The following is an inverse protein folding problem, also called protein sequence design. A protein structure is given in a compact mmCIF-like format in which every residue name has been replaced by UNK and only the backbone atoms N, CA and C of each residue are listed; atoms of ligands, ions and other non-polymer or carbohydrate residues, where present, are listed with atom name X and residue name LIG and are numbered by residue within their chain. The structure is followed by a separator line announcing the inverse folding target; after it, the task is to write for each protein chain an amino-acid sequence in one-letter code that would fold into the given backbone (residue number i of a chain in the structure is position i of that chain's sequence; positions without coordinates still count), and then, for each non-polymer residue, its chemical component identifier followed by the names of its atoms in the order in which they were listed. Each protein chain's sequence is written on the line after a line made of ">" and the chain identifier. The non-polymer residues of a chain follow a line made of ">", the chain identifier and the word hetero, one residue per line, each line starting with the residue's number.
data_IF_331472773174
#
_entry.id   IF_331472773174
#
_cell.length_a   1.000
_cell.length_b   1.000
_cell.length_c   1.000
_cell.angle_alpha   90.00
_cell.angle_beta   90.00
_cell.angle_gamma   90.00
#
_symmetry.space_group_name_H-M   'P 1'
#
loop_
_entity.id
_entity.type
_entity.pdbx_description
1 polymer ?
#
# COMPACT_ATOMS: atom_id res chain seq x y z
N UNK A 1 -12.07 5.72 -31.55
CA UNK A 1 -12.10 4.51 -33.36
C UNK A 1 -13.58 4.10 -33.11
N UNK A 2 -14.00 3.30 -32.12
CA UNK A 2 -15.06 1.66 -31.93
C UNK A 2 -16.56 2.84 -32.85
N UNK A 3 -16.89 3.98 -32.26
CA UNK A 3 -17.97 4.96 -32.83
C UNK A 3 -17.92 4.96 -34.47
N UNK A 4 -16.39 5.13 -34.90
CA UNK A 4 -16.19 5.02 -36.61
C UNK A 4 -16.60 4.15 -36.93
N UNK A 5 -15.86 2.83 -36.28
CA UNK A 5 -16.45 1.11 -37.00
C UNK A 5 -17.66 1.04 -36.88
N UNK A 6 -18.63 1.53 -35.81
CA UNK A 6 -19.83 1.51 -35.62
C UNK A 6 -21.07 2.05 -36.77
N UNK A 7 -20.00 3.21 -36.81
CA UNK A 7 -21.16 3.90 -38.11
C UNK A 7 -21.13 3.37 -39.67
N UNK A 8 -19.55 2.82 -39.95
CA UNK A 8 -19.63 2.37 -41.00
C UNK A 8 -20.38 1.00 -41.39
N UNK A 9 -20.35 -0.19 -39.97
CA UNK A 9 -20.47 -0.93 -39.98
C UNK A 9 -22.28 -0.81 -40.44
N UNK A 10 -22.75 0.00 -39.35
CA UNK A 10 -24.46 0.49 -39.47
C UNK A 10 -25.00 1.34 -41.15
N UNK A 11 -23.56 1.63 -41.51
CA UNK A 11 -23.96 2.39 -43.01
C UNK A 11 -24.30 0.81 -44.07
N UNK A 12 -23.16 0.49 -43.91
CA UNK A 12 -23.33 -1.03 -44.91
C UNK A 12 -24.42 -1.80 -44.55
N UNK A 13 -24.77 -1.55 -43.26
CA UNK A 13 -26.04 -2.83 -43.26
C UNK A 13 -27.30 -2.49 -43.64
N UNK A 14 -27.59 -0.47 -43.39
CA UNK A 14 -28.81 -0.35 -43.79
C UNK A 14 -28.47 0.55 -45.10
N UNK A 15 -28.09 -0.10 -46.23
CA UNK A 15 -28.24 0.09 -47.53
C UNK A 15 -29.32 0.34 -48.27
N UNK A 16 -29.06 1.72 -48.78
CA UNK A 16 -30.94 1.97 -49.49
C UNK A 16 -30.63 1.34 -50.57
N UNK A 17 -32.20 0.63 -50.48
CA UNK A 17 -32.14 0.40 -52.22
C UNK A 17 -32.74 0.93 -53.19
N UNK A 18 -32.14 0.63 -54.43
CA UNK A 18 -32.85 1.87 -55.43
C UNK A 18 -34.77 1.64 -55.33
N UNK A 19 -35.42 2.04 -56.16
CA UNK A 19 -36.93 1.87 -56.56
C UNK A 19 -36.87 0.39 -57.40
N UNK A 20 -36.02 0.37 -58.41
CA UNK A 20 -35.92 -0.98 -59.29
C UNK A 20 -35.65 -2.05 -58.30
N UNK A 21 -34.52 -2.27 -57.26
CA UNK A 21 -34.59 -3.16 -56.46
C UNK A 21 -35.56 -3.38 -55.26
N UNK A 22 -36.18 -2.48 -55.19
CA UNK A 22 -37.67 -2.76 -54.13
C UNK A 22 -38.56 -3.14 -54.84
N UNK A 23 -38.82 -2.60 -56.30
CA UNK A 23 -39.66 -3.28 -57.10
C UNK A 23 -39.56 -4.45 -57.59
N UNK A 24 -38.56 -5.17 -57.69
CA UNK A 24 -38.71 -6.46 -57.45
C UNK A 24 -38.90 -7.69 -56.78
N UNK A 25 -39.46 -7.14 -55.73
CA UNK A 25 -40.03 -7.41 -54.48
C UNK A 25 -41.61 -7.20 -54.63
N UNK A 26 -42.16 -6.86 -55.41
CA UNK A 26 -43.55 -6.00 -55.56
C UNK A 26 -43.78 -6.00 -57.11
N UNK A 27 -43.46 -7.53 -57.48
CA UNK A 27 -44.37 -7.41 -59.34
C UNK A 27 -45.47 -6.97 -59.59
N UNK A 28 -46.91 -6.66 -58.40
CA UNK A 28 -48.06 -6.80 -58.81
C UNK A 28 -48.54 -5.15 -58.51
N UNK A 29 -47.36 -4.39 -57.38
CA UNK A 29 -47.70 -2.91 -57.37
C UNK A 29 -47.51 -1.79 -58.58
N UNK A 30 -48.21 -0.66 -58.76
CA UNK A 30 -48.03 0.01 -59.00
C UNK A 30 -47.00 0.60 -59.09
N UNK A 31 -46.18 1.16 -60.10
CA UNK A 31 -45.08 2.55 -59.63
C UNK A 31 -44.91 3.61 -58.83
N UNK A 32 -46.48 4.25 -58.54
CA UNK A 32 -46.61 5.43 -57.14
C UNK A 32 -46.42 4.31 -56.12
N UNK A 33 -47.09 3.21 -55.79
CA UNK A 33 -47.55 2.39 -54.74
C UNK A 33 -46.02 2.37 -54.37
N UNK A 34 -45.42 1.62 -55.37
CA UNK A 34 -43.49 1.49 -54.97
C UNK A 34 -42.96 2.25 -54.71
N UNK A 35 -42.96 3.58 -55.34
CA UNK A 35 -42.39 4.95 -55.00
C UNK A 35 -42.82 5.53 -53.21
N UNK A 36 -43.86 5.11 -52.84
CA UNK A 36 -44.20 5.84 -51.78
C UNK A 36 -43.85 4.57 -50.60
N UNK A 37 -43.48 3.58 -50.89
CA UNK A 37 -43.30 2.11 -50.44
C UNK A 37 -41.75 2.71 -50.16
N UNK A 38 -41.09 2.90 -50.87
CA UNK A 38 -39.73 3.51 -51.03
C UNK A 38 -39.70 4.40 -49.86
N UNK A 39 -40.57 5.88 -50.06
CA UNK A 39 -40.08 6.73 -49.28
C UNK A 39 -40.45 6.33 -47.94
N UNK A 40 -41.38 5.48 -47.65
CA UNK A 40 -41.46 4.84 -46.01
C UNK A 40 -40.30 4.28 -45.53
N UNK A 41 -40.10 3.54 -46.61
CA UNK A 41 -38.84 2.52 -46.10
C UNK A 41 -37.77 3.91 -45.88
N UNK A 42 -37.24 4.54 -46.96
CA UNK A 42 -36.14 5.68 -46.26
C UNK A 42 -36.43 6.00 -44.95
N UNK A 43 -37.27 6.26 -44.70
CA UNK A 43 -37.71 7.10 -43.13
C UNK A 43 -37.41 6.22 -42.51
N UNK A 44 -37.95 4.84 -42.28
CA UNK A 44 -37.41 3.79 -41.12
C UNK A 44 -36.40 3.85 -41.13
N UNK A 45 -35.67 3.47 -42.12
CA UNK A 45 -33.52 2.96 -42.31
C UNK A 45 -33.35 4.37 -41.82
N UNK A 46 -33.75 6.16 -42.12
CA UNK A 46 -32.95 7.10 -40.92
C UNK A 46 -33.55 7.08 -39.32
N UNK A 47 -34.47 6.23 -39.25
CA UNK A 47 -35.08 6.46 -37.60
C UNK A 47 -34.07 5.32 -37.23
N UNK A 48 -34.02 4.47 -38.03
CA UNK A 48 -32.79 3.15 -37.30
C UNK A 48 -31.71 3.62 -37.18
N UNK A 49 -31.27 4.29 -38.04
CA UNK A 49 -29.81 5.05 -38.19
C UNK A 49 -29.65 5.68 -37.03
N UNK A 50 -30.29 6.73 -36.87
CA UNK A 50 -30.55 7.63 -35.80
C UNK A 50 -30.33 7.10 -34.08
N UNK A 51 -31.13 6.04 -33.97
CA UNK A 51 -31.60 5.65 -32.47
C UNK A 51 -30.42 4.56 -32.52
N UNK A 52 -30.15 4.36 -33.68
CA UNK A 52 -28.39 2.70 -32.98
C UNK A 52 -27.64 3.45 -32.91
N UNK A 53 -27.46 4.60 -33.69
CA UNK A 53 -25.87 5.87 -33.29
C UNK A 53 -26.30 6.47 -31.56
N UNK A 54 -27.30 6.77 -31.40
CA UNK A 54 -28.01 7.22 -29.87
C UNK A 54 -27.26 6.40 -28.98
N UNK A 55 -28.31 5.25 -28.87
CA UNK A 55 -28.26 4.00 -28.05
C UNK A 55 -27.13 3.29 -27.77
N UNK A 56 -26.16 3.31 -29.16
CA UNK A 56 -24.34 2.68 -28.79
C UNK A 56 -24.00 3.76 -28.53
N UNK A 57 -23.96 5.29 -28.44
CA UNK A 57 -23.44 6.31 -27.99
C UNK A 57 -23.94 6.24 -26.57
N UNK A 58 -24.98 5.74 -26.25
CA UNK A 58 -25.45 5.86 -24.54
C UNK A 58 -24.66 4.59 -23.81
N UNK A 59 -24.51 3.40 -24.30
CA UNK A 59 -23.82 2.18 -24.03
C UNK A 59 -22.25 2.68 -23.97
N UNK A 60 -21.79 3.68 -24.67
CA UNK A 60 -20.30 3.92 -24.68
C UNK A 60 -20.35 4.40 -23.42
N UNK A 61 -20.96 5.11 -22.76
CA UNK A 61 -21.14 6.08 -21.72
C UNK A 61 -21.47 5.37 -20.50
N UNK A 62 -22.31 4.78 -20.79
CA UNK A 62 -23.03 4.12 -19.62
C UNK A 62 -21.59 3.32 -19.12
N UNK A 63 -21.12 2.31 -19.91
CA UNK A 63 -19.87 1.45 -19.80
C UNK A 63 -18.36 2.17 -19.55
N UNK A 64 -18.11 3.23 -19.87
CA UNK A 64 -16.96 3.83 -19.56
C UNK A 64 -16.01 3.89 -20.92
N UNK A 65 -16.14 3.32 -22.05
CA UNK A 65 -15.75 2.42 -23.18
C UNK A 65 -14.58 3.27 -23.70
N UNK A 66 -14.84 4.66 -23.55
CA UNK A 66 -13.48 5.94 -24.14
C UNK A 66 -12.55 5.78 -22.67
N UNK A 67 -13.37 5.71 -22.07
CA UNK A 67 -11.96 5.93 -20.46
C UNK A 67 -11.22 4.21 -20.57
N UNK A 68 -11.99 3.41 -20.65
CA UNK A 68 -11.24 2.13 -20.86
C UNK A 68 -10.48 1.81 -22.11
N UNK A 69 -10.70 2.11 -23.72
CA UNK A 69 -10.26 2.48 -24.63
C UNK A 69 -8.86 2.99 -24.48
N UNK A 70 -8.98 4.47 -23.66
CA UNK A 70 -8.13 5.06 -23.83
C UNK A 70 -6.83 4.66 -22.69
N UNK A 71 -7.58 3.99 -21.63
CA UNK A 71 -6.19 3.20 -21.25
C UNK A 71 -5.17 2.18 -21.22
N UNK A 72 -6.31 1.70 -22.58
CA UNK A 72 -5.72 0.15 -23.05
C UNK A 72 -4.66 0.79 -24.49
N UNK A 73 -4.48 1.93 -24.61
CA UNK A 73 -4.04 2.49 -25.84
C UNK A 73 -2.62 3.21 -25.26
N UNK A 74 -2.77 3.47 -23.53
CA UNK A 74 -1.58 4.08 -23.03
C UNK A 74 -0.64 2.83 -22.64
N UNK A 75 -1.26 1.68 -21.68
CA UNK A 75 -1.21 0.58 -21.54
C UNK A 75 0.13 -0.14 -22.95
N UNK A 76 -0.77 -0.22 -24.34
CA UNK A 76 -0.26 -0.50 -25.41
C UNK A 76 1.24 0.42 -25.77
N UNK A 77 1.07 1.89 -25.62
CA UNK A 77 1.61 3.03 -25.88
C UNK A 77 3.37 2.93 -25.10
N UNK A 78 2.67 2.40 -23.65
CA UNK A 78 3.72 1.77 -22.94
C UNK A 78 4.81 1.01 -22.79
N UNK A 79 4.09 0.06 -23.48
CA UNK A 79 4.27 -1.45 -23.74
C UNK A 79 5.30 -1.22 -25.41
N UNK A 80 5.94 -0.40 -25.49
CA UNK A 80 6.77 -0.54 -27.09
C UNK A 80 7.76 -1.11 -26.84
N UNK A 81 8.27 -2.03 -28.10
CA UNK A 81 8.99 -3.13 -27.32
C UNK A 81 10.23 -2.58 -27.47
N UNK A 82 11.03 -3.19 -25.77
CA UNK A 82 12.13 -3.42 -25.34
C UNK A 82 12.16 -4.85 -26.43
N UNK A 83 12.93 -5.04 -27.29
CA UNK A 83 13.24 -5.86 -28.12
C UNK A 83 12.20 -6.93 -28.12
N UNK A 84 11.23 -6.68 -28.97
CA UNK A 84 10.57 -7.54 -30.38
C UNK A 84 11.42 -7.81 -31.31
N UNK A 85 12.66 -8.38 -31.58
CA UNK A 85 13.05 -9.11 -32.64
C UNK A 85 13.15 -10.57 -31.52
N UNK A 86 12.25 -11.70 -32.21
CA UNK A 86 12.15 -12.99 -31.56
C UNK A 86 11.29 -13.51 -30.62
N UNK A 87 10.18 -13.47 -31.08
CA UNK A 87 9.12 -14.71 -30.74
C UNK A 87 7.53 -13.60 -31.16
N UNK A 88 7.36 -14.16 -32.03
CA UNK A 88 5.43 -14.21 -32.77
C UNK A 88 5.05 -15.22 -32.00
N UNK A 89 5.13 -15.35 -30.82
CA UNK A 89 4.36 -16.43 -29.62
C UNK A 89 2.81 -15.43 -29.15
N UNK A 90 2.35 -16.38 -29.37
CA UNK A 90 0.98 -15.97 -28.55
C UNK A 90 1.12 -15.52 -27.31
N UNK A 91 1.13 -14.43 -26.98
CA UNK A 91 1.32 -14.01 -24.99
C UNK A 91 0.07 -14.87 -24.17
N UNK A 92 0.65 -16.22 -23.45
CA UNK A 92 0.07 -16.83 -23.36
C UNK A 92 -0.53 -16.15 -22.02
N UNK A 93 -1.64 -15.87 -21.66
CA UNK A 93 -2.36 -14.47 -20.58
C UNK A 93 -2.02 -15.75 -19.23
N UNK A 94 -1.75 -16.54 -18.94
CA UNK A 94 -1.69 -17.30 -17.77
C UNK A 94 -0.46 -17.30 -17.71
N UNK A 95 0.71 -17.29 -18.34
CA UNK A 95 2.14 -16.85 -18.23
C UNK A 95 2.78 -15.34 -17.87
N UNK A 96 1.53 -14.30 -18.84
CA UNK A 96 1.90 -13.38 -18.36
C UNK A 96 1.63 -12.93 -16.77
N UNK A 97 0.04 -13.00 -16.57
CA UNK A 97 -0.49 -13.17 -15.14
C UNK A 97 0.14 -13.29 -14.05
N UNK A 98 0.84 -14.67 -14.36
CA UNK A 98 2.18 -15.75 -13.56
C UNK A 98 3.07 -14.76 -13.55
N UNK A 99 4.08 -14.26 -14.28
CA UNK A 99 5.04 -13.05 -14.73
C UNK A 99 4.59 -11.54 -13.39
N UNK A 100 3.32 -11.47 -13.86
CA UNK A 100 3.17 -9.95 -13.26
C UNK A 100 2.96 -10.43 -11.52
N UNK A 101 2.38 -11.70 -10.92
CA UNK A 101 2.14 -12.27 -9.68
C UNK A 101 3.17 -12.20 -9.07
N UNK A 102 4.47 -13.17 -9.49
CA UNK A 102 5.68 -13.10 -9.21
C UNK A 102 6.60 -11.67 -8.87
N UNK A 103 6.42 -10.95 -9.58
CA UNK A 103 7.31 -9.68 -10.01
C UNK A 103 6.49 -8.54 -8.50
N UNK A 104 5.09 -8.79 -8.54
CA UNK A 104 4.68 -8.28 -7.35
C UNK A 104 4.99 -8.86 -5.92
N UNK A 105 5.23 -10.19 -6.63
CA UNK A 105 5.27 -11.24 -4.70
C UNK A 105 7.12 -10.52 -4.61
N UNK A 106 7.77 -10.64 -5.39
CA UNK A 106 9.35 -10.64 -4.97
C UNK A 106 9.35 -8.76 -4.71
N UNK A 107 8.54 -7.81 -5.29
CA UNK A 107 8.88 -6.39 -5.02
C UNK A 107 8.37 -6.54 -3.05
N UNK A 108 7.14 -6.84 -2.83
CA UNK A 108 6.47 -7.20 -1.24
C UNK A 108 7.22 -7.83 -0.93
N UNK A 109 7.86 -8.95 -1.09
CA UNK A 109 9.14 -9.29 0.26
C UNK A 109 10.14 -8.84 0.27
N UNK A 110 10.92 -7.69 -1.57
CA UNK A 110 11.74 -6.85 -1.00
C UNK A 110 11.32 -5.72 -0.28
N UNK A 111 10.42 -5.09 -0.12
CA UNK A 111 9.88 -3.95 0.98
C UNK A 111 9.62 -4.80 2.49
N UNK A 112 9.28 -5.90 2.59
CA UNK A 112 9.32 -6.25 4.12
C UNK A 112 10.62 -6.80 4.73
N UNK A 113 11.74 -7.42 3.54
CA UNK A 113 12.81 -7.72 3.85
C UNK A 113 13.26 -5.58 4.66
N UNK A 114 13.58 -5.06 3.65
CA UNK A 114 14.02 -3.75 4.43
C UNK A 114 13.25 -3.01 5.36
N UNK A 115 12.25 -3.41 5.56
CA UNK A 115 11.28 -2.92 6.86
C UNK A 115 11.76 -4.01 7.93
N UNK A 116 12.05 -5.19 8.05
CA UNK A 116 12.74 -6.08 9.51
C UNK A 116 13.90 -5.88 9.12
N UNK A 117 14.76 -5.14 8.31
CA UNK A 117 16.51 -4.67 8.93
C UNK A 117 15.85 -3.79 9.23
N UNK A 118 15.33 -2.81 8.70
CA UNK A 118 15.20 -1.22 9.43
C UNK A 118 14.86 -1.36 11.49
N UNK A 119 14.19 -2.30 11.72
CA UNK A 119 13.38 -2.78 12.42
C UNK A 119 14.39 -3.78 13.49
N UNK A 120 15.14 -4.14 13.12
CA UNK A 120 16.23 -5.36 13.52
C UNK A 120 17.56 -3.96 13.95
N UNK A 121 17.47 -3.20 13.26
CA UNK A 121 19.05 -2.32 13.88
C UNK A 121 18.30 -1.01 14.75
N UNK A 122 17.36 -0.91 14.36
CA UNK A 122 16.34 0.17 15.87
C UNK A 122 16.40 -1.17 16.97
N UNK A 123 15.95 -2.14 16.81
CA UNK A 123 15.89 -2.64 17.79
C UNK A 123 17.40 -3.02 18.95
N UNK A 124 18.32 -3.04 17.73
CA UNK A 124 20.07 -3.67 18.45
C UNK A 124 20.48 -2.11 19.31
N UNK A 125 20.08 -0.85 18.44
CA UNK A 125 20.47 0.29 19.00
C UNK A 125 20.03 0.89 20.37
N UNK A 126 18.27 -0.05 20.24
CA UNK A 126 17.99 0.48 21.57
C UNK A 126 18.27 -0.36 22.79
N UNK A 127 18.74 -1.30 22.48
CA UNK A 127 18.89 -2.80 23.10
C UNK A 127 20.73 -2.24 23.70
N UNK A 128 21.31 -1.80 22.69
CA UNK A 128 22.80 -1.36 23.12
C UNK A 128 22.66 -0.15 23.85
N UNK A 129 22.12 0.58 24.06
CA UNK A 129 21.45 2.04 25.06
C UNK A 129 21.24 1.74 26.39
N UNK A 130 20.41 0.53 26.23
CA UNK A 130 19.50 -0.08 27.29
C UNK A 130 21.08 -0.89 28.01
N UNK A 131 21.49 -1.54 27.44
CA UNK A 131 22.57 -1.85 28.23
C UNK A 131 23.66 -0.94 28.87
N UNK A 132 24.14 -0.10 27.45
CA UNK A 132 24.75 1.35 28.70
C UNK A 132 24.19 1.55 30.28
N UNK A 133 22.95 1.66 30.10
CA UNK A 133 21.86 2.21 31.51
C UNK A 133 22.33 1.54 32.68
N UNK A 134 21.97 0.22 32.17
CA UNK A 134 22.05 -0.87 33.10
C UNK A 134 23.88 -1.22 33.83
N UNK A 135 24.47 -1.01 33.17
CA UNK A 135 25.96 -0.60 33.09
C UNK A 135 26.27 0.72 33.95
N UNK A 136 26.00 1.53 34.03
CA UNK A 136 25.99 2.70 34.87
C UNK A 136 25.50 2.81 35.49
N UNK A 137 23.86 2.20 35.60
CA UNK A 137 23.38 1.65 37.29
C UNK A 137 23.62 1.06 38.46
N UNK A 138 24.90 0.09 37.41
CA UNK A 138 25.21 -0.89 38.47
C UNK A 138 26.28 -0.16 39.43
N UNK A 139 27.49 0.92 38.29
CA UNK A 139 28.29 1.51 38.64
C UNK A 139 28.21 2.46 39.85
N UNK A 140 26.88 2.75 39.90
CA UNK A 140 26.35 3.91 40.54
C UNK A 140 26.21 3.44 41.83
N UNK A 141 25.46 2.44 41.98
CA UNK A 141 24.51 1.42 42.98
C UNK A 141 26.15 0.84 43.94
N UNK A 142 27.45 0.37 43.06
CA UNK A 142 28.33 -0.14 43.55
C UNK A 142 28.93 1.29 44.29
N UNK A 143 29.11 2.46 43.77
CA UNK A 143 29.51 3.57 44.39
C UNK A 143 29.03 3.81 45.47
N UNK A 144 27.61 3.88 45.63
CA UNK A 144 26.66 4.20 46.80
C UNK A 144 27.00 2.58 47.60
N UNK A 145 27.26 1.44 47.93
CA UNK A 145 27.50 0.64 48.62
C UNK A 145 28.32 0.78 49.58
N UNK A 146 29.89 1.35 48.30
CA UNK A 146 30.96 1.77 49.23
C UNK A 146 30.57 2.87 50.21
N UNK A 147 30.38 3.88 49.75
CA UNK A 147 30.12 4.88 50.13
C UNK A 147 29.35 4.36 51.82
N UNK A 148 28.78 3.53 51.73
CA UNK A 148 27.31 3.26 52.74
C UNK A 148 28.48 2.32 53.88
N UNK A 149 29.17 1.59 53.28
CA UNK A 149 29.93 0.58 54.06
C UNK A 149 30.92 1.56 54.78
N UNK A 150 31.84 2.52 54.22
CA UNK A 150 32.74 3.71 54.52
C UNK A 150 32.04 4.62 55.74
N UNK A 151 31.05 4.68 55.63
CA UNK A 151 30.25 5.64 56.70
C UNK A 151 30.20 4.27 57.66
N UNK A 152 29.39 3.55 57.59
CA UNK A 152 29.61 2.16 58.74
C UNK A 152 30.62 2.40 59.36
N UNK A 153 32.00 1.64 58.52
CA UNK A 153 33.48 1.91 59.37
C UNK A 153 33.97 2.89 60.42
N UNK A 154 33.63 4.39 59.90
CA UNK A 154 33.82 5.47 60.41
C UNK A 154 32.82 5.74 61.80
N UNK A 155 31.46 5.35 61.84
CA UNK A 155 30.44 5.20 63.01
C UNK A 155 31.21 4.26 63.91
N UNK A 156 31.49 3.04 63.14
CA UNK A 156 32.13 2.02 64.07
C UNK A 156 33.66 2.49 65.24
N UNK A 157 33.93 2.82 64.54
CA UNK A 157 35.66 3.39 65.03
C UNK A 157 35.13 5.07 65.64
N UNK A 158 34.20 6.07 65.59
CA UNK A 158 33.87 6.57 66.49
C UNK A 158 33.13 6.16 67.93
N UNK A 159 32.44 4.87 67.66
CA UNK A 159 31.44 4.35 68.96
C UNK A 159 32.52 3.55 69.60
N UNK A 160 33.52 3.04 68.93
CA UNK A 160 34.96 2.33 70.09
C UNK A 160 35.62 3.29 70.80
N UNK A 161 36.06 4.15 70.32
CA UNK A 161 36.57 5.59 70.73
C UNK A 161 35.90 6.28 71.54
N UNK A 162 34.57 6.54 71.74
CA UNK A 162 34.01 6.73 72.63
C UNK A 162 33.92 6.01 73.71
N UNK A 163 33.48 4.49 73.72
CA UNK A 163 34.04 3.40 74.47
C UNK A 163 35.23 3.52 75.48
N UNK A 164 36.43 3.71 74.45
CA UNK A 164 38.02 3.82 75.30
C UNK A 164 38.18 5.64 75.90
N UNK A 165 37.27 6.45 75.73
CA UNK A 165 37.79 7.51 76.06
C UNK A 165 37.14 7.66 77.60
N UNK A 166 35.41 7.11 77.42
CA UNK A 166 34.55 6.99 78.86
C UNK A 166 35.70 5.93 79.67
N UNK A 167 36.56 4.75 79.75
CA UNK A 167 37.31 4.04 80.20
C UNK A 167 38.23 4.44 80.91
N UNK A 168 39.12 5.19 80.54
CA UNK A 168 40.17 5.69 80.97
C UNK A 168 40.09 7.34 81.67
N UNK A 169 38.77 7.46 82.55
CA UNK A 169 37.96 8.37 83.04
C UNK A 169 37.40 8.48 84.79
N UNK A 170 38.29 6.59 84.78
CA UNK A 170 37.79 6.24 86.28
C UNK A 170 38.83 6.06 87.02
N UNK A 171 39.94 6.67 87.02
CA UNK A 171 40.64 6.79 88.43
C UNK A 171 40.77 8.06 88.88
N UNK A 172 39.96 8.66 89.76
CA UNK A 172 40.84 9.44 90.75
C UNK A 172 39.65 10.03 91.15
N UNK A 173 39.59 9.82 92.97
CA UNK A 173 38.64 10.77 93.98
C UNK A 173 37.09 11.32 94.23
N UNK A 174 36.98 10.21 94.75
CA UNK A 174 35.91 11.24 96.01
C UNK A 174 36.32 10.22 97.37
N UNK A 175 36.68 10.73 98.36
CA UNK A 175 37.17 10.55 99.71
C UNK A 175 35.67 10.89 100.54
N UNK A 176 35.15 9.80 101.57
CA UNK A 176 34.85 9.63 103.14
C UNK A 176 33.72 10.76 103.09
N UNK A 177 32.45 9.90 104.02
CA UNK A 177 32.03 10.41 105.34
C UNK A 177 31.13 9.37 105.72
N UNK A 178 31.32 8.32 106.75
CA UNK A 178 31.13 8.51 107.85
C UNK A 178 30.04 8.92 108.43
N UNK A 179 29.56 8.69 109.88
CA UNK A 179 28.35 8.35 110.41
C UNK A 179 27.58 7.11 110.55
N UNK A 180 28.03 6.22 111.95
CA UNK A 180 27.56 5.92 112.71
C UNK A 180 26.10 5.43 113.28
N UNK A 181 26.03 3.89 113.45
CA UNK A 181 25.58 3.68 114.79
C UNK A 181 24.81 1.95 114.58
#
# INVERSE_FOLDING_TARGET
>A
MLFSSFTRCLNYGLRTPSLQELGVHFPGLPVPVVAALLDLYLQVLSHIRSHSLEEFGDICREYGMDEKLAALDQMCAATQPINATEQSGSVDIAAAVQGAETAARMQAMGQEAAHLQAALTQAVACRDQLRQVVIQKRAAAQQLAEAYKSLGTDVQQQASTRESVTGSGAELGAEASSVQC
#
